data_IF_234749285201
#
_entry.id   IF_234749285201
#
_cell.length_a   1.000
_cell.length_b   1.000
_cell.length_c   1.000
_cell.angle_alpha   90.00
_cell.angle_beta   90.00
_cell.angle_gamma   90.00
#
_symmetry.space_group_name_H-M   'P 1'
#
loop_
_entity.id
_entity.type
_entity.pdbx_description
1 polymer ?
#
# COMPACT_ATOMS: atom_id res chain seq x y z
N UNK A 1 7.46 -6.67 -17.05
CA UNK A 1 7.95 -6.50 -15.82
C UNK A 1 7.23 -5.68 -14.98
N UNK A 2 7.61 -6.68 -13.57
CA UNK A 2 5.94 -6.47 -12.73
C UNK A 2 6.60 -5.77 -11.54
N UNK A 3 6.12 -4.50 -11.35
CA UNK A 3 6.82 -3.92 -10.17
C UNK A 3 5.59 -4.55 -8.70
N UNK A 4 6.25 -4.71 -7.39
CA UNK A 4 6.14 -4.58 -6.40
C UNK A 4 6.31 -3.88 -5.54
N UNK A 5 5.34 -3.36 -4.60
CA UNK A 5 4.80 -2.40 -3.86
C UNK A 5 4.35 -3.09 -2.31
N UNK A 6 5.13 -2.62 -1.24
CA UNK A 6 5.00 -3.22 0.11
C UNK A 6 4.80 -1.78 0.61
N UNK A 7 3.83 -0.85 0.83
CA UNK A 7 3.52 -0.24 1.41
C UNK A 7 2.90 -0.24 2.99
N UNK A 8 3.64 -0.17 4.28
CA UNK A 8 3.64 -0.10 5.27
C UNK A 8 2.86 1.56 6.07
N UNK A 9 1.53 1.19 6.53
CA UNK A 9 0.57 2.08 7.25
C UNK A 9 0.75 2.11 8.69
N UNK A 10 0.72 3.53 9.25
CA UNK A 10 0.39 3.74 10.86
C UNK A 10 -1.13 4.59 10.69
N UNK A 11 -1.94 4.34 11.68
CA UNK A 11 -2.50 4.84 11.76
C UNK A 11 -2.62 5.99 13.10
N UNK A 12 -3.23 6.98 13.28
CA UNK A 12 -3.14 7.76 14.00
C UNK A 12 -4.20 7.03 15.02
N UNK A 13 -4.28 7.68 16.86
CA UNK A 13 -4.96 6.94 17.55
C UNK A 13 -6.42 7.37 17.40
N UNK A 14 -7.46 6.79 17.38
CA UNK A 14 -8.73 7.29 16.49
C UNK A 14 -10.23 7.05 17.92
N UNK A 15 -11.06 7.09 17.87
CA UNK A 15 -12.18 7.04 18.57
C UNK A 15 -12.66 5.68 18.00
N UNK A 16 -13.82 5.72 18.34
CA UNK A 16 -15.18 4.81 17.73
C UNK A 16 -15.04 5.09 16.01
N UNK A 17 -15.75 6.50 16.14
CA UNK A 17 -16.98 7.14 15.35
C UNK A 17 -15.52 7.39 14.33
N UNK A 18 -14.27 7.68 14.40
CA UNK A 18 -13.38 8.14 13.36
C UNK A 18 -12.71 6.38 13.00
N UNK A 19 -12.95 5.62 14.06
CA UNK A 19 -12.76 4.63 13.02
C UNK A 19 -13.80 4.02 12.09
N UNK A 20 -15.05 4.10 12.41
CA UNK A 20 -16.39 3.67 11.39
C UNK A 20 -15.70 4.76 10.33
N UNK A 21 -15.90 5.94 10.44
CA UNK A 21 -15.42 6.66 9.06
C UNK A 21 -14.15 6.70 7.98
N UNK A 22 -13.00 5.44 8.53
CA UNK A 22 -11.78 5.55 8.17
C UNK A 22 -12.12 4.34 7.10
N UNK A 23 -13.04 3.73 7.57
CA UNK A 23 -13.37 2.46 7.31
C UNK A 23 -14.56 2.76 5.92
N UNK A 24 -14.86 3.39 5.89
CA UNK A 24 -16.01 3.94 4.92
C UNK A 24 -14.81 4.64 3.68
N UNK A 25 -13.97 5.56 4.27
CA UNK A 25 -13.10 6.15 3.25
C UNK A 25 -11.93 5.65 2.54
N UNK A 26 -11.72 3.99 2.99
CA UNK A 26 -10.79 3.35 2.73
C UNK A 26 -11.76 2.30 1.69
N UNK A 27 -13.16 2.13 2.30
CA UNK A 27 -14.23 1.68 0.96
C UNK A 27 -14.14 2.35 -0.20
N UNK A 28 -14.48 3.67 -0.15
CA UNK A 28 -14.66 4.48 -0.97
C UNK A 28 -13.07 4.62 -2.23
N UNK A 29 -12.24 4.46 -1.29
CA UNK A 29 -10.81 4.98 -1.78
C UNK A 29 -10.44 3.57 -3.01
N UNK A 30 -10.83 2.52 -2.66
CA UNK A 30 -10.47 0.88 -3.63
C UNK A 30 -11.78 0.59 -4.16
N UNK A 31 -12.91 1.39 -4.31
CA UNK A 31 -14.34 1.58 -5.34
C UNK A 31 -14.30 2.66 -6.29
N UNK A 32 -13.63 4.01 -5.97
CA UNK A 32 -14.02 4.41 -6.79
C UNK A 32 -12.76 5.25 -7.35
N UNK A 33 -11.45 5.46 -6.36
CA UNK A 33 -10.09 5.81 -7.02
C UNK A 33 -9.00 5.32 -7.47
N UNK A 34 -9.28 3.65 -7.24
CA UNK A 34 -8.33 2.36 -7.23
C UNK A 34 -7.90 2.33 -8.45
N UNK A 35 -6.41 2.21 -9.40
CA UNK A 35 -6.43 2.24 -10.38
C UNK A 35 -6.82 1.02 -11.14
N UNK A 36 -7.00 0.91 -11.68
CA UNK A 36 -7.51 -0.77 -12.73
C UNK A 36 -6.42 -1.27 -13.00
N UNK A 37 -5.25 -0.93 -13.10
CA UNK A 37 -3.71 -1.47 -13.54
C UNK A 37 -2.90 -1.58 -12.15
N UNK A 38 -3.51 -1.28 -10.71
CA UNK A 38 -2.73 -1.55 -9.43
C UNK A 38 -3.81 -2.82 -9.21
N UNK A 39 -3.25 -3.34 -8.91
CA UNK A 39 -3.63 -4.98 -8.31
C UNK A 39 -3.19 -4.81 -6.77
N UNK A 40 -3.93 -5.24 -5.79
CA UNK A 40 -3.99 -5.42 -4.65
C UNK A 40 -3.79 -7.04 -4.75
N UNK A 41 -2.52 -7.22 -4.36
CA UNK A 41 -2.07 -9.43 -3.91
C UNK A 41 -2.34 -9.33 -2.49
N UNK A 42 -2.41 -7.94 -1.38
CA UNK A 42 -2.90 -8.40 -0.39
C UNK A 42 -2.79 -7.30 0.75
N UNK A 43 -3.86 -7.40 1.67
CA UNK A 43 -3.80 -6.49 2.91
C UNK A 43 -4.20 -6.76 3.97
N UNK A 44 -2.49 -6.62 4.84
CA UNK A 44 -2.44 -7.05 6.21
C UNK A 44 -2.41 -6.89 7.31
N UNK A 45 -3.47 -7.11 8.30
CA UNK A 45 -3.29 -6.39 9.60
C UNK A 45 -2.16 -6.81 10.51
N UNK A 46 -1.95 -6.40 11.26
CA UNK A 46 -0.78 -6.60 12.30
C UNK A 46 0.83 -6.38 11.71
N UNK A 47 1.52 -5.72 11.55
CA UNK A 47 2.48 -6.13 10.98
C UNK A 47 3.92 -6.40 12.06
N UNK A 48 3.86 -7.66 12.57
CA UNK A 48 4.21 -7.94 13.56
C UNK A 48 5.85 -7.73 13.78
N UNK A 49 6.37 -7.34 14.70
CA UNK A 49 8.08 -7.15 14.68
C UNK A 49 8.53 -5.54 13.75
N UNK A 50 7.51 -5.19 13.82
CA UNK A 50 7.52 -3.57 13.00
C UNK A 50 7.00 -2.47 14.27
N UNK A 51 6.91 -1.02 13.93
CA UNK A 51 5.99 -0.26 14.50
C UNK A 51 4.86 -0.12 13.60
N UNK A 52 4.71 -0.78 13.10
CA UNK A 52 3.80 -0.43 11.72
C UNK A 52 2.58 -0.97 12.05
N UNK A 53 1.47 -0.80 11.63
CA UNK A 53 0.00 -1.27 11.76
C UNK A 53 -0.43 -2.21 11.08
N UNK A 54 0.01 -2.53 9.58
CA UNK A 54 -0.15 -3.15 8.94
C UNK A 54 0.23 -2.56 7.85
N UNK A 55 0.58 -3.73 6.41
CA UNK A 55 0.84 -3.02 5.17
C UNK A 55 0.27 -3.67 4.01
N UNK A 56 -0.20 -3.33 2.98
CA UNK A 56 -0.72 -3.59 1.23
C UNK A 56 0.72 -3.83 0.70
N UNK A 57 0.49 -5.27 0.08
CA UNK A 57 1.26 -5.95 -0.80
C UNK A 57 0.27 -5.48 -2.24
N UNK A 58 0.93 -4.70 -3.20
CA UNK A 58 0.45 -3.91 -4.80
C UNK A 58 1.66 -4.76 -6.00
N UNK A 59 0.92 -4.94 -6.88
CA UNK A 59 1.83 -5.30 -8.12
C UNK A 59 1.21 -4.16 -9.35
N UNK A 60 1.96 -4.13 -10.11
CA UNK A 60 1.41 -3.52 -11.63
C UNK A 60 2.60 -3.42 -12.30
N UNK A 61 2.52 -3.66 -13.70
CA UNK A 61 3.31 -3.49 -15.29
C UNK A 61 3.94 -2.48 -15.24
N UNK A 62 3.10 -1.03 -15.02
CA UNK A 62 3.92 0.18 -15.23
C UNK A 62 3.86 0.88 -13.82
N UNK A 63 4.80 1.29 -13.47
CA UNK A 63 4.95 1.96 -12.01
C UNK A 63 5.01 2.91 -11.76
N UNK A 64 4.65 3.68 -12.90
CA UNK A 64 3.73 5.25 -13.29
C UNK A 64 2.27 5.11 -12.87
N UNK A 65 1.60 4.07 -12.90
CA UNK A 65 0.04 4.06 -12.46
C UNK A 65 0.19 4.12 -10.53
N UNK A 66 1.19 3.50 -10.13
CA UNK A 66 1.29 3.90 -8.72
C UNK A 66 1.60 5.00 -8.26
N UNK A 67 2.87 5.56 -9.08
CA UNK A 67 3.32 6.91 -8.73
C UNK A 67 2.07 8.19 -8.97
N UNK A 68 1.34 8.18 -9.87
CA UNK A 68 0.38 8.88 -9.87
C UNK A 68 -0.70 8.77 -9.18
N UNK A 69 -1.05 7.62 -8.48
CA UNK A 69 -2.20 7.30 -7.66
C UNK A 69 -1.92 7.56 -6.13
N UNK A 70 -0.43 7.51 -6.08
CA UNK A 70 0.10 7.72 -4.64
C UNK A 70 -0.25 8.94 -3.62
N UNK A 71 -0.07 10.43 -4.58
CA UNK A 71 -0.31 11.42 -3.85
C UNK A 71 -2.00 11.56 -3.78
N UNK A 72 -2.89 10.94 -4.19
CA UNK A 72 -3.92 10.78 -4.29
C UNK A 72 -4.59 10.02 -2.93
N UNK A 73 -4.24 8.62 -2.98
CA UNK A 73 -4.42 7.74 -1.54
C UNK A 73 -3.51 8.96 -0.29
N UNK A 74 -3.01 9.49 -0.56
CA UNK A 74 -2.11 10.03 0.85
C UNK A 74 -3.04 11.04 1.00
N UNK A 75 -3.66 12.05 0.11
CA UNK A 75 -4.61 13.16 0.56
C UNK A 75 -5.84 12.51 1.04
N UNK A 76 -6.44 11.25 0.69
CA UNK A 76 -7.57 10.49 0.68
C UNK A 76 -7.15 10.08 2.50
N UNK A 77 -6.29 10.09 2.59
CA UNK A 77 -6.65 9.12 3.46
C UNK A 77 -5.32 9.96 4.76
N UNK A 78 -4.85 11.18 4.85
CA UNK A 78 -3.93 12.27 5.78
C UNK A 78 -4.38 11.86 7.04
N UNK A 79 -5.87 12.22 7.05
CA UNK A 79 -6.87 12.27 8.13
C UNK A 79 -6.67 11.50 9.49
N UNK A 80 -6.49 9.98 9.19
CA UNK A 80 -6.32 9.11 9.85
C UNK A 80 -5.18 7.88 9.76
N UNK A 81 -4.04 8.35 8.91
CA UNK A 81 -2.99 7.74 8.79
C UNK A 81 -2.05 8.97 9.07
N UNK A 82 -1.31 8.25 9.97
CA UNK A 82 -0.17 9.34 10.68
C UNK A 82 0.73 8.99 9.33
N UNK A 83 1.61 7.82 9.53
CA UNK A 83 2.44 8.05 8.28
C UNK A 83 2.59 6.79 7.60
N UNK A 84 3.32 6.17 6.56
CA UNK A 84 3.51 5.53 5.86
C UNK A 84 4.92 5.16 5.38
N UNK A 85 5.43 3.76 5.11
CA UNK A 85 6.64 3.64 4.09
C UNK A 85 6.20 2.78 3.12
N UNK A 86 6.73 2.93 2.19
CA UNK A 86 6.73 1.83 0.99
C UNK A 86 7.90 1.41 0.56
N UNK A 87 8.57 0.18 0.07
CA UNK A 87 9.13 -0.32 -0.38
C UNK A 87 9.00 -0.65 -1.50
N UNK A 88 9.66 -0.64 -2.98
CA UNK A 88 9.51 -0.53 -3.95
C UNK A 88 10.62 -2.19 -4.94
N UNK A 89 10.36 -2.59 -5.33
CA UNK A 89 11.00 -3.58 -5.96
C UNK A 89 10.41 -4.29 -7.37
N UNK A 90 11.35 -5.08 -8.07
CA UNK A 90 11.11 -5.64 -9.31
C UNK A 90 10.87 -7.16 -9.12
N UNK A 91 9.40 -7.62 -9.11
CA UNK A 91 9.49 -9.01 -9.27
C UNK A 91 10.60 -9.97 -10.53
N UNK A 92 11.01 -10.58 -9.50
CA UNK A 92 11.86 -11.41 -10.35
C UNK A 92 11.63 -13.35 -9.90
N UNK A 93 12.08 -13.99 -10.88
CA UNK A 93 11.95 -15.40 -10.92
C UNK A 93 12.45 -15.95 -9.57
N UNK A 94 12.59 -16.45 -8.43
CA UNK A 94 12.82 -16.90 -7.39
C UNK A 94 14.55 -18.01 -7.58
N UNK A 95 13.99 -18.33 -8.61
CA UNK A 95 15.20 -19.47 -9.18
C UNK A 95 16.46 -18.30 -9.76
N UNK A 96 16.11 -17.00 -10.23
CA UNK A 96 17.37 -15.92 -10.24
C UNK A 96 17.82 -15.45 -9.72
N UNK A 97 17.71 -16.25 -8.02
CA UNK A 97 18.50 -15.81 -6.61
C UNK A 97 19.65 -15.35 -6.70
N UNK A 98 20.61 -14.85 -6.83
CA UNK A 98 21.29 -14.54 -7.08
C UNK A 98 22.54 -14.24 -8.49
N UNK A 99 21.64 -13.86 -9.42
CA UNK A 99 21.72 -13.17 -10.98
C UNK A 99 22.25 -11.85 -10.49
N UNK A 100 20.93 -11.08 -9.59
CA UNK A 100 20.79 -9.75 -9.18
C UNK A 100 22.49 -9.15 -8.54
N UNK A 101 23.03 -9.65 -8.18
CA UNK A 101 24.84 -9.61 -8.21
C UNK A 101 25.87 -8.71 -8.84
N UNK A 102 25.62 -8.20 -10.23
CA UNK A 102 26.08 -7.90 -11.01
C UNK A 102 25.65 -6.70 -11.61
#
# INVERSE_FOLDING_TARGET
>A
MTYGFVVFYRFKPMGREEAEKSRETWRRVRTEIWPKDLKIVGDYRHAWGTEWNGFLVLECDNPQVFFEFWPVFREETRWYLDNTQTVIGVKTDPDEWGSLSR
#
